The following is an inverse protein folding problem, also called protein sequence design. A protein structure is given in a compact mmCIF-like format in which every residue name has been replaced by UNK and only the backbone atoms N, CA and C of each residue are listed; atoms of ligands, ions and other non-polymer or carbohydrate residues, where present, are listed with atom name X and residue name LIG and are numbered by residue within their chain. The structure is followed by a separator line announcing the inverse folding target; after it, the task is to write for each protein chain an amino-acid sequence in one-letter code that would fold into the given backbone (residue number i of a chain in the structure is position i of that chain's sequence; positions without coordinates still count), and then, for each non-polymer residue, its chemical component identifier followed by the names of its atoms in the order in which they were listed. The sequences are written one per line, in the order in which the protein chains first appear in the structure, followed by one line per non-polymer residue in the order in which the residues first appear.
data_IF_429987459458
#
_entry.id   IF_429987459458
#
_cell.length_a   1.000
_cell.length_b   1.000
_cell.length_c   1.000
_cell.angle_alpha   90.00
_cell.angle_beta   90.00
_cell.angle_gamma   90.00
#
_symmetry.space_group_name_H-M   'P 1'
#
loop_
_entity.id
_entity.type
_entity.pdbx_description
1 polymer ?
#
# COMPACT_ATOMS: atom_id res chain seq x y z
N UNK A 1 -1.07 -20.36 -12.32
CA UNK A 1 -0.93 -19.91 -11.07
C UNK A 1 -1.01 -18.74 -10.86
N UNK A 2 -1.52 -18.06 -10.02
CA UNK A 2 -1.41 -17.05 -8.67
C UNK A 2 -0.51 -16.61 -8.04
N UNK A 3 -0.34 -15.55 -7.61
CA UNK A 3 0.47 -15.04 -6.22
C UNK A 3 -0.54 -14.53 -4.79
N UNK A 4 0.12 -15.08 -3.75
CA UNK A 4 -0.81 -14.07 -3.22
C UNK A 4 0.61 -13.24 -2.32
N UNK A 5 0.04 -11.61 -2.38
CA UNK A 5 1.47 -10.96 -2.13
C UNK A 5 0.73 -10.60 -1.11
N UNK A 6 2.01 -9.89 0.06
CA UNK A 6 1.47 -8.47 1.47
C UNK A 6 0.69 -7.73 0.85
N UNK A 7 -0.05 -7.29 1.23
CA UNK A 7 -0.86 -6.38 1.52
C UNK A 7 -0.12 -5.06 1.73
N UNK A 8 0.47 -4.76 2.61
CA UNK A 8 0.85 -2.89 2.55
C UNK A 8 2.43 -3.30 1.92
N UNK A 9 3.08 -4.03 0.93
CA UNK A 9 3.95 -4.14 0.11
C UNK A 9 3.79 -4.77 -1.11
N UNK A 10 1.96 -5.08 -1.85
CA UNK A 10 1.93 -5.18 -2.97
C UNK A 10 1.73 -3.38 -3.83
N UNK A 11 2.51 -2.97 -5.17
CA UNK A 11 2.47 -2.84 -6.07
C UNK A 11 2.22 -3.08 -7.29
N UNK A 12 1.72 -1.99 -7.90
CA UNK A 12 1.18 -2.16 -9.69
C UNK A 12 2.48 -1.54 -10.13
N UNK A 13 3.19 -2.47 -11.16
CA UNK A 13 4.02 -2.07 -11.92
C UNK A 13 3.64 -2.31 -13.07
N UNK A 14 2.93 -2.69 -13.75
CA UNK A 14 2.60 -2.50 -14.95
C UNK A 14 1.20 -1.83 -15.56
N UNK A 15 0.98 -1.28 -16.89
CA UNK A 15 -0.13 -0.73 -17.04
C UNK A 15 -1.39 -1.51 -17.67
N UNK A 16 -1.14 -3.04 -17.88
CA UNK A 16 -1.92 -4.23 -18.90
C UNK A 16 -1.58 -5.36 -18.57
N UNK A 17 -0.32 -5.80 -18.53
CA UNK A 17 0.07 -7.45 -17.72
C UNK A 17 -0.85 -7.59 -16.85
N UNK A 18 -1.04 -9.14 -16.92
CA UNK A 18 -2.13 -10.07 -15.57
C UNK A 18 -1.28 -9.91 -14.64
N UNK A 19 0.21 -10.21 -14.63
CA UNK A 19 1.36 -10.15 -13.82
C UNK A 19 1.83 -8.87 -13.13
N UNK A 20 0.77 -7.72 -13.17
CA UNK A 20 1.23 -6.44 -12.99
C UNK A 20 1.46 -5.96 -11.72
N UNK A 21 1.19 -7.11 -10.15
CA UNK A 21 0.86 -6.74 -9.05
C UNK A 21 2.20 -7.66 -8.64
N UNK A 22 3.04 -6.87 -7.65
CA UNK A 22 4.60 -7.43 -7.57
C UNK A 22 5.09 -7.10 -5.94
N UNK A 23 5.48 -7.90 -5.25
CA UNK A 23 5.82 -7.81 -3.92
C UNK A 23 7.54 -6.62 -4.14
N UNK A 24 7.10 -5.59 -3.35
CA UNK A 24 8.05 -4.58 -3.25
C UNK A 24 8.94 -4.51 -1.62
N UNK A 25 10.05 -5.33 -1.83
CA UNK A 25 10.96 -5.14 -0.79
C UNK A 25 10.47 -6.26 0.29
N UNK A 26 9.76 -7.57 -0.29
CA UNK A 26 9.25 -8.84 0.73
C UNK A 26 8.95 -9.91 -0.94
N UNK A 27 8.72 -10.73 0.04
CA UNK A 27 8.55 -12.01 -0.63
C UNK A 27 7.27 -12.13 -0.82
N UNK A 28 6.82 -13.16 -1.86
CA UNK A 28 5.05 -13.37 -1.74
C UNK A 28 4.66 -14.21 -0.21
N UNK A 29 3.75 -14.76 -0.15
CA UNK A 29 3.03 -15.03 0.69
C UNK A 29 2.79 -16.44 0.68
N UNK A 30 2.05 -16.94 -0.77
CA UNK A 30 2.06 -17.99 -1.37
C UNK A 30 1.66 -18.07 -2.85
N UNK A 31 1.48 -19.00 -3.17
CA UNK A 31 1.13 -19.14 -4.54
C UNK A 31 -0.22 -20.14 -4.46
N UNK A 32 -1.02 -20.26 -5.33
CA UNK A 32 -2.29 -20.44 -5.86
C UNK A 32 -2.50 -21.26 -6.92
N UNK A 33 -2.75 -22.33 -7.19
CA UNK A 33 -2.95 -23.05 -8.61
C UNK A 33 -4.05 -23.20 -9.27
N UNK A 34 -4.67 -22.17 -9.92
CA UNK A 34 -6.43 -22.51 -9.90
C UNK A 34 -6.84 -23.50 -10.89
N UNK A 35 -6.03 -24.42 -11.80
CA UNK A 35 -6.52 -25.61 -12.53
C UNK A 35 -6.35 -26.63 -11.17
N UNK A 36 -6.03 -26.56 -10.39
CA UNK A 36 -5.68 -27.87 -9.54
C UNK A 36 -6.58 -27.42 -8.20
N UNK A 37 -6.80 -26.13 -7.81
CA UNK A 37 -7.04 -25.59 -6.42
C UNK A 37 -5.89 -25.88 -5.35
N UNK A 38 -4.85 -25.88 -5.99
CA UNK A 38 -4.01 -26.05 -4.89
C UNK A 38 -3.33 -24.73 -3.85
N UNK A 39 -2.99 -24.83 -3.06
CA UNK A 39 -2.57 -23.49 -2.18
C UNK A 39 -0.90 -24.11 -1.57
N UNK A 40 -0.41 -23.24 -1.79
CA UNK A 40 1.01 -23.07 -1.09
C UNK A 40 1.11 -21.93 -0.49
N UNK A 41 1.33 -21.93 0.31
CA UNK A 41 1.65 -20.74 1.16
C UNK A 41 1.87 -21.22 3.19
N UNK A 42 3.22 -19.89 3.53
CA UNK A 42 3.18 -19.91 4.44
C UNK A 42 2.78 -19.07 5.65
N UNK A 43 1.71 -19.33 6.59
CA UNK A 43 0.81 -18.31 7.51
C UNK A 43 0.99 -18.68 8.83
N UNK A 44 1.73 -17.82 9.64
CA UNK A 44 1.49 -17.95 10.92
C UNK A 44 0.37 -17.40 11.56
N UNK A 45 -0.90 -17.92 11.98
CA UNK A 45 -2.22 -17.28 12.68
C UNK A 45 -1.49 -16.40 13.55
N UNK A 46 -2.15 -14.93 13.55
CA UNK A 46 -1.99 -13.71 14.23
C UNK A 46 -3.37 -13.90 15.25
N UNK A 47 -2.71 -14.75 16.43
CA UNK A 47 -3.46 -14.55 17.27
C UNK A 47 -3.70 -13.26 18.29
N UNK A 48 -4.20 -12.33 17.89
CA UNK A 48 -4.38 -11.22 17.93
C UNK A 48 -5.79 -10.85 17.80
N UNK A 49 -6.49 -10.29 19.04
CA UNK A 49 -7.62 -9.70 18.78
C UNK A 49 -7.67 -8.44 17.65
N UNK A 50 -8.78 -8.58 17.02
CA UNK A 50 -9.43 -7.25 16.13
C UNK A 50 -10.03 -6.75 16.93
N UNK A 51 -9.37 -5.26 16.69
CA UNK A 51 -9.72 -3.76 16.76
C UNK A 51 -9.78 -2.96 15.72
N UNK A 52 -11.22 -2.87 15.52
CA UNK A 52 -11.29 -2.05 14.13
C UNK A 52 -10.95 -0.55 14.61
N UNK A 53 -10.42 0.20 13.77
CA UNK A 53 -10.17 1.54 13.66
C UNK A 53 -10.49 2.25 12.32
N UNK A 54 -11.89 2.93 11.79
CA UNK A 54 -12.26 3.48 10.77
C UNK A 54 -11.49 4.78 10.74
N UNK A 55 -10.86 5.39 11.95
CA UNK A 55 -10.42 6.91 11.52
C UNK A 55 -9.65 7.25 10.79
N UNK A 56 -9.69 8.27 9.52
CA UNK A 56 -8.54 8.54 8.90
C UNK A 56 -8.44 9.46 8.28
N UNK A 57 -6.87 10.54 8.95
CA UNK A 57 -7.17 11.92 8.49
C UNK A 57 -6.98 12.32 7.15
N UNK A 58 -7.64 13.16 6.52
CA UNK A 58 -7.63 13.52 4.88
C UNK A 58 -6.92 14.45 4.43
N UNK A 59 -6.42 15.40 5.62
CA UNK A 59 -5.03 16.45 5.29
C UNK A 59 -4.09 15.72 5.02
N UNK A 60 -3.63 14.81 4.12
CA UNK A 60 -2.48 14.31 4.25
C UNK A 60 -2.03 14.43 2.45
N UNK A 61 -1.31 14.54 2.00
CA UNK A 61 -0.74 14.92 0.78
C UNK A 61 0.69 13.81 0.16
N UNK A 62 0.75 13.41 -0.91
CA UNK A 62 1.70 13.01 -1.64
C UNK A 62 2.39 13.63 -2.50
N UNK A 63 4.01 14.30 -2.16
CA UNK A 63 4.65 14.60 -2.58
C UNK A 63 5.79 14.10 -3.48
N UNK A 64 5.87 14.24 -5.08
CA UNK A 64 6.80 13.25 -5.65
C UNK A 64 8.06 14.29 -5.96
N UNK A 65 8.70 14.62 -5.53
CA UNK A 65 10.23 15.23 -5.94
C UNK A 65 10.43 15.14 -7.54
N UNK A 66 10.96 16.21 -8.03
CA UNK A 66 11.79 16.27 -9.63
C UNK A 66 12.53 17.33 -9.27
N UNK A 67 13.97 17.26 -10.29
CA UNK A 67 14.41 18.28 -10.45
C UNK A 67 13.87 19.78 -10.89
N UNK A 68 14.66 21.00 -10.21
CA UNK A 68 13.84 22.25 -10.55
C UNK A 68 12.14 22.36 -9.40
N UNK A 69 12.08 21.12 -8.62
CA UNK A 69 10.91 21.26 -7.81
C UNK A 69 10.83 22.40 -6.67
N UNK A 70 10.21 23.63 -6.61
CA UNK A 70 10.16 24.42 -5.36
C UNK A 70 9.05 23.85 -4.40
N UNK A 71 9.32 23.36 -3.48
CA UNK A 71 8.43 23.01 -2.22
C UNK A 71 8.01 24.14 -1.62
N UNK A 72 8.92 25.30 -1.27
CA UNK A 72 8.18 26.02 -0.48
C UNK A 72 6.84 26.95 -0.96
N UNK A 73 6.66 26.53 -2.19
CA UNK A 73 5.14 27.25 -2.77
C UNK A 73 4.39 26.25 -2.29
N UNK A 74 4.17 25.05 -2.08
CA UNK A 74 3.04 24.51 -1.43
C UNK A 74 2.73 25.13 0.09
N UNK A 75 3.79 24.86 0.53
CA UNK A 75 3.95 24.78 2.54
C UNK A 75 3.27 26.17 2.75
N UNK A 76 2.98 27.51 1.94
CA UNK A 76 2.25 28.83 2.29
C UNK A 76 0.63 28.20 2.65
N UNK A 77 0.01 27.08 1.91
CA UNK A 77 -1.36 26.64 2.09
C UNK A 77 -1.51 25.54 3.41
N UNK A 78 -0.42 24.63 3.93
CA UNK A 78 -0.34 23.84 4.88
C UNK A 78 -0.34 24.26 6.37
N UNK A 79 -0.39 25.77 6.80
CA UNK A 79 -0.37 25.71 8.05
C UNK A 79 -1.96 26.08 7.86
N UNK A 80 -2.63 24.74 9.44
CA UNK A 80 -3.90 24.93 9.29
C UNK A 80 -4.13 26.29 10.08
N UNK A 81 -5.09 26.98 9.71
CA UNK A 81 -5.64 27.86 10.20
C UNK A 81 -5.69 27.40 11.70
N UNK A 82 -5.07 28.58 13.19
CA UNK A 82 -5.25 27.86 13.97
C UNK A 82 -6.60 27.89 14.45
N UNK A 83 -7.65 26.97 14.67
CA UNK A 83 -9.11 26.77 14.88
C UNK A 83 -9.51 27.61 15.82
N UNK A 84 -10.12 28.94 15.29
CA UNK A 84 -10.42 29.65 16.65
C UNK A 84 -11.41 28.92 17.85
N UNK A 85 -10.68 29.04 19.06
CA UNK A 85 -11.63 28.23 19.98
C UNK A 85 -12.75 29.04 20.20
#
# INVERSE_FOLDING_TARGET
QCVVLPAAKARKMHTSRRDTFEAVNAEPIGLVDYDTGSVEAEFQPRNQEYSFRPDLEEDVRIVKSRPGSNWTSSTSSWTRSPTAL
#
